data_IF_361215134562
#
_entry.id   IF_361215134562
#
_cell.length_a   1.000
_cell.length_b   1.000
_cell.length_c   1.000
_cell.angle_alpha   90.00
_cell.angle_beta   90.00
_cell.angle_gamma   90.00
#
_symmetry.space_group_name_H-M   'P 1'
#
loop_
_entity.id
_entity.type
_entity.pdbx_description
1 polymer ?
#
# COMPACT_ATOMS: atom_id res chain seq x y z
N UNK A 1 -25.91 30.96 15.44
CA UNK A 1 -25.95 30.43 16.75
C UNK A 1 -25.78 28.74 15.65
N UNK A 2 -26.15 28.39 15.02
CA UNK A 2 -25.51 27.10 14.60
C UNK A 2 -24.56 26.46 14.27
N UNK A 3 -23.79 28.09 13.63
CA UNK A 3 -22.83 28.13 12.52
C UNK A 3 -21.45 28.13 13.61
N UNK A 4 -21.84 28.52 14.85
CA UNK A 4 -20.45 28.68 16.39
C UNK A 4 -20.89 27.56 16.81
N UNK A 5 -22.09 27.43 17.02
CA UNK A 5 -21.70 25.88 18.08
C UNK A 5 -21.49 24.74 17.12
N UNK A 6 -21.31 24.67 15.92
CA UNK A 6 -20.52 23.51 15.06
C UNK A 6 -19.17 23.87 14.85
N UNK A 7 -18.45 24.99 15.14
CA UNK A 7 -17.19 25.34 14.90
C UNK A 7 -16.88 24.66 16.23
N UNK A 8 -17.29 25.20 17.68
CA UNK A 8 -16.96 25.15 18.94
C UNK A 8 -16.97 23.24 19.20
N UNK A 9 -18.11 22.03 18.43
CA UNK A 9 -17.92 20.82 18.43
C UNK A 9 -16.98 20.24 17.89
N UNK A 10 -16.63 21.15 16.87
CA UNK A 10 -15.38 20.54 15.81
C UNK A 10 -14.06 20.66 16.87
N UNK A 11 -13.77 22.05 17.19
CA UNK A 11 -12.88 22.37 18.07
C UNK A 11 -12.02 21.11 19.25
N UNK A 12 -13.76 21.04 19.87
CA UNK A 12 -13.27 20.22 21.04
C UNK A 12 -12.69 18.90 20.72
N UNK A 13 -13.86 18.16 19.50
CA UNK A 13 -12.98 17.11 18.83
C UNK A 13 -11.80 16.93 18.30
N UNK A 14 -11.41 18.43 17.89
CA UNK A 14 -9.64 18.26 17.41
C UNK A 14 -8.71 18.02 18.98
N UNK A 15 -8.92 18.82 19.43
CA UNK A 15 -8.19 19.19 21.05
C UNK A 15 -8.67 17.49 21.43
N UNK A 16 -9.33 16.98 21.27
CA UNK A 16 -9.18 15.32 21.74
C UNK A 16 -9.01 14.54 21.12
N UNK A 17 -8.84 14.29 20.07
CA UNK A 17 -8.22 13.59 19.25
C UNK A 17 -6.88 13.66 19.10
N UNK A 18 -6.18 15.52 19.15
CA UNK A 18 -4.84 15.33 19.62
C UNK A 18 -4.21 14.63 21.12
N UNK A 19 -5.55 14.89 22.10
CA UNK A 19 -4.86 14.40 23.67
C UNK A 19 -4.91 13.04 23.70
N UNK A 20 -5.97 12.31 22.88
CA UNK A 20 -5.55 11.41 22.69
C UNK A 20 -4.24 10.45 21.89
N UNK A 21 -3.83 11.35 20.92
CA UNK A 21 -2.42 10.70 20.26
C UNK A 21 -1.73 10.77 21.33
N UNK A 22 -1.06 12.46 21.72
CA UNK A 22 -0.35 12.53 22.77
C UNK A 22 -0.27 10.90 24.37
N UNK A 23 -1.44 11.27 24.93
CA UNK A 23 -1.22 10.14 25.75
C UNK A 23 -1.37 8.84 25.50
N UNK A 24 -1.15 8.46 24.22
CA UNK A 24 -0.88 7.05 23.73
C UNK A 24 1.06 7.10 23.63
N UNK A 25 1.93 8.47 22.94
CA UNK A 25 2.77 8.61 23.03
C UNK A 25 3.92 8.73 24.48
N UNK A 26 2.76 9.17 25.71
CA UNK A 26 3.38 9.43 26.55
C UNK A 26 3.61 8.06 27.41
N UNK A 27 2.17 6.98 27.09
CA UNK A 27 2.35 5.44 27.25
C UNK A 27 3.57 4.66 26.54
N UNK A 28 3.39 5.10 25.24
CA UNK A 28 4.86 4.02 24.56
C UNK A 28 6.19 4.35 25.18
N UNK A 29 6.07 5.68 25.12
CA UNK A 29 7.42 6.33 26.21
C UNK A 29 8.56 5.68 27.56
N UNK A 30 7.03 4.84 28.12
CA UNK A 30 7.30 4.06 29.62
C UNK A 30 7.42 2.62 29.19
N UNK A 31 6.32 1.87 28.16
CA UNK A 31 6.22 1.06 28.11
C UNK A 31 6.65 0.24 26.47
N UNK A 32 7.05 0.96 25.33
CA UNK A 32 6.87 0.36 24.54
C UNK A 32 6.22 0.00 23.63
N UNK A 33 5.05 0.12 24.29
CA UNK A 33 4.00 -0.33 23.10
C UNK A 33 2.61 0.79 22.90
N UNK A 34 2.44 0.37 21.77
CA UNK A 34 1.61 1.64 20.35
C UNK A 34 0.06 1.44 20.91
N UNK A 35 0.32 2.05 22.30
CA UNK A 35 -1.61 1.67 22.66
C UNK A 35 -1.39 2.57 23.74
N UNK A 36 -3.02 3.21 24.08
CA UNK A 36 -3.07 4.10 25.24
C UNK A 36 -3.17 3.05 26.74
N UNK A 37 -3.10 4.00 27.76
CA UNK A 37 -3.44 2.99 29.00
C UNK A 37 -4.60 2.12 29.53
N UNK A 38 -5.74 1.94 28.58
CA UNK A 38 -6.85 0.60 28.53
C UNK A 38 -6.52 0.13 27.55
N UNK A 39 -5.32 -0.33 26.87
CA UNK A 39 -4.58 -1.00 25.79
C UNK A 39 -5.41 -0.76 24.20
N UNK A 40 -5.97 0.18 24.26
CA UNK A 40 -6.85 0.66 22.78
C UNK A 40 -5.69 1.64 22.14
N UNK A 41 -5.58 1.20 20.56
CA UNK A 41 -4.40 1.84 19.71
C UNK A 41 -5.45 3.39 18.99
N UNK A 42 -4.72 4.09 19.17
CA UNK A 42 -5.40 5.77 18.91
C UNK A 42 -5.10 5.39 17.23
N UNK A 43 -6.39 5.52 16.44
CA UNK A 43 -5.80 5.85 14.61
C UNK A 43 -6.78 7.05 14.14
N UNK A 44 -5.53 7.90 13.32
CA UNK A 44 -6.46 9.11 12.81
C UNK A 44 -6.10 9.16 11.62
N UNK A 45 -7.52 9.07 10.54
CA UNK A 45 -7.58 8.86 9.14
C UNK A 45 -6.90 7.32 8.81
N UNK A 46 -7.61 6.33 9.91
CA UNK A 46 -6.95 4.98 9.31
C UNK A 46 -5.65 4.50 9.89
N UNK A 47 -4.60 5.14 10.06
CA UNK A 47 -3.25 5.14 10.39
C UNK A 47 -3.18 5.29 11.90
N UNK A 48 -2.48 3.98 11.99
CA UNK A 48 -1.84 4.14 13.81
C UNK A 48 -0.42 4.11 13.71
N UNK A 49 0.38 4.85 14.98
CA UNK A 49 1.79 4.93 15.24
C UNK A 49 2.69 3.59 14.65
N UNK A 50 2.23 2.50 15.51
CA UNK A 50 2.40 1.33 15.38
C UNK A 50 2.59 1.09 13.70
N UNK A 51 1.57 1.42 12.48
CA UNK A 51 1.70 0.84 10.92
C UNK A 51 2.73 2.21 10.74
N UNK A 52 2.94 3.40 11.27
CA UNK A 52 3.69 4.16 10.73
C UNK A 52 4.92 3.90 10.60
N UNK A 53 5.12 3.56 12.04
CA UNK A 53 6.79 2.92 12.31
C UNK A 53 7.54 1.71 11.30
N UNK A 54 6.60 0.56 11.72
CA UNK A 54 6.33 -1.07 10.82
C UNK A 54 6.11 -0.90 9.28
N UNK A 55 5.40 -0.26 8.74
CA UNK A 55 5.17 -0.36 7.25
C UNK A 55 6.29 1.33 6.72
N UNK A 56 5.81 2.38 7.44
CA UNK A 56 7.03 3.30 6.87
C UNK A 56 7.95 3.59 6.92
N UNK A 57 8.92 2.90 7.96
CA UNK A 57 9.89 3.10 8.70
C UNK A 57 10.57 4.81 9.46
N UNK A 58 9.13 4.51 9.67
CA UNK A 58 9.27 6.54 10.68
C UNK A 58 9.97 5.73 12.23
N UNK A 59 10.91 6.92 13.11
CA UNK A 59 10.86 6.34 14.20
C UNK A 59 9.97 6.87 14.92
N UNK A 60 9.27 6.05 16.04
CA UNK A 60 8.16 6.50 17.05
C UNK A 60 7.57 7.99 17.33
N UNK A 61 8.89 8.91 17.44
CA UNK A 61 8.74 10.59 17.38
C UNK A 61 8.29 10.65 16.33
N UNK A 62 8.20 10.58 15.34
CA UNK A 62 7.72 11.48 14.30
C UNK A 62 6.29 10.57 13.56
N UNK A 63 6.06 9.32 14.07
CA UNK A 63 5.15 9.05 13.83
C UNK A 63 3.44 9.59 14.80
N UNK A 64 4.05 9.76 15.91
CA UNK A 64 3.11 10.34 16.61
C UNK A 64 3.43 12.08 15.88
N UNK A 65 3.76 12.75 15.55
CA UNK A 65 4.01 13.97 15.40
C UNK A 65 3.67 13.84 14.00
N UNK A 66 3.32 12.67 12.95
CA UNK A 66 2.57 12.25 11.49
C UNK A 66 0.79 12.80 12.44
N UNK A 67 0.55 11.82 13.45
CA UNK A 67 -0.50 11.98 13.82
C UNK A 67 -1.84 13.10 14.26
N UNK A 68 -0.92 13.63 14.84
CA UNK A 68 -1.15 15.27 15.26
C UNK A 68 -1.22 15.56 13.84
N UNK A 69 -0.13 15.68 13.30
CA UNK A 69 -0.33 16.70 11.41
C UNK A 69 -1.71 16.26 10.76
N UNK A 70 -1.74 14.86 10.68
CA UNK A 70 -3.30 14.42 10.28
C UNK A 70 -4.43 14.86 10.76
N UNK A 71 -4.49 15.63 11.98
CA UNK A 71 -5.43 16.18 12.81
C UNK A 71 -5.59 17.70 12.32
N UNK A 72 -4.23 18.16 12.13
CA UNK A 72 -4.05 19.55 12.15
C UNK A 72 -4.34 19.83 10.48
N UNK A 73 -3.73 19.47 9.76
CA UNK A 73 -3.56 19.46 7.96
C UNK A 73 -3.32 17.83 7.13
N UNK A 74 -4.61 17.54 7.48
CA UNK A 74 -4.59 16.12 6.95
C UNK A 74 -4.26 16.55 5.35
N UNK A 75 -4.89 16.50 4.63
CA UNK A 75 -4.79 17.07 2.64
C UNK A 75 -3.14 16.47 2.78
N UNK A 76 -2.31 17.86 3.97
CA UNK A 76 -0.57 17.83 3.26
C UNK A 76 -0.27 16.29 3.93
N UNK A 77 -0.77 16.43 5.06
CA UNK A 77 -0.17 15.11 5.73
C UNK A 77 -0.60 13.59 5.39
N UNK A 78 -1.74 13.47 4.42
CA UNK A 78 -2.02 12.74 3.55
C UNK A 78 -1.16 12.26 2.39
N UNK A 79 -1.12 13.43 1.86
CA UNK A 79 -0.23 13.70 0.40
C UNK A 79 1.32 12.89 0.86
N UNK A 80 1.59 13.90 1.90
CA UNK A 80 3.06 13.45 1.93
C UNK A 80 3.59 11.69 2.58
N UNK A 81 2.66 11.25 3.02
CA UNK A 81 2.47 9.93 3.46
C UNK A 81 2.63 9.01 2.22
N UNK A 82 1.43 9.11 1.69
CA UNK A 82 1.77 8.31 0.34
C UNK A 82 2.39 8.50 -0.86
N UNK A 83 3.39 9.63 -0.53
CA UNK A 83 4.18 9.61 -1.33
C UNK A 83 5.36 8.78 -0.93
N UNK A 84 5.55 8.56 0.73
CA UNK A 84 6.85 8.20 1.06
C UNK A 84 6.27 6.38 1.23
N UNK A 85 4.79 5.95 1.23
CA UNK A 85 4.42 4.46 0.86
C UNK A 85 4.74 4.57 -0.30
N UNK A 86 4.55 4.87 -1.43
CA UNK A 86 5.01 5.21 -2.85
C UNK A 86 6.73 4.90 -3.00
N UNK A 87 7.15 5.46 -2.03
CA UNK A 87 8.67 5.70 -2.09
C UNK A 87 9.28 4.38 -1.50
N UNK A 88 8.73 3.27 -0.67
CA UNK A 88 8.91 2.79 -0.09
C UNK A 88 8.71 1.16 -0.71
N UNK A 89 7.57 1.07 -1.21
CA UNK A 89 7.01 -0.02 -2.47
C UNK A 89 7.76 0.33 -3.91
N UNK A 90 8.51 1.01 -4.25
CA UNK A 90 9.49 1.25 -4.97
C UNK A 90 10.75 0.29 -4.89
N UNK A 91 11.42 0.75 -3.22
CA UNK A 91 12.73 0.74 -2.97
C UNK A 91 12.57 -1.21 -2.71
N UNK A 92 11.24 -1.64 -2.08
CA UNK A 92 10.71 -2.32 -2.08
C UNK A 92 11.38 -3.98 -2.99
N UNK A 93 10.27 -3.45 -3.94
CA UNK A 93 10.19 -3.94 -6.00
C UNK A 93 11.28 -3.94 -6.33
N UNK A 94 12.31 -2.86 -6.27
CA UNK A 94 13.76 -2.90 -7.00
C UNK A 94 14.37 -3.38 -6.41
N UNK A 95 14.91 -4.14 -5.27
CA UNK A 95 15.39 -5.10 -4.48
C UNK A 95 14.93 -5.80 -4.79
N UNK A 96 13.74 -7.09 -4.28
CA UNK A 96 12.98 -7.81 -4.88
C UNK A 96 13.19 -8.39 -6.07
N UNK A 97 13.04 -7.55 -7.16
CA UNK A 97 14.03 -8.03 -8.64
C UNK A 97 14.97 -8.07 -8.87
N UNK A 98 16.15 -7.34 -8.21
CA UNK A 98 17.15 -7.16 -7.84
C UNK A 98 17.76 -8.98 -7.84
N UNK A 99 17.06 -9.30 -6.36
CA UNK A 99 17.55 -10.54 -5.35
C UNK A 99 16.51 -11.65 -5.70
N UNK A 100 15.81 -11.80 -6.06
CA UNK A 100 14.60 -12.70 -6.44
C UNK A 100 15.45 -13.32 -7.90
N UNK A 101 14.68 -12.48 -9.11
CA UNK A 101 14.57 -12.49 -10.23
C UNK A 101 16.04 -12.07 -10.71
N UNK A 102 17.29 -11.99 -10.22
CA UNK A 102 18.56 -11.65 -10.65
C UNK A 102 18.76 -10.33 -11.86
N UNK A 103 17.46 -9.57 -11.62
CA UNK A 103 17.67 -7.93 -12.68
C UNK A 103 18.84 -7.37 -12.46
N UNK A 104 19.13 -6.49 -13.54
CA UNK A 104 19.71 -5.32 -12.76
C UNK A 104 19.40 -4.15 -12.53
N UNK A 105 19.62 -3.07 -11.98
CA UNK A 105 18.91 -2.49 -10.80
C UNK A 105 17.95 -1.14 -11.95
N UNK A 106 18.84 -1.24 -13.40
CA UNK A 106 18.28 -0.58 -14.81
C UNK A 106 16.60 -1.33 -14.88
N UNK A 107 16.95 -2.58 -14.90
CA UNK A 107 16.00 -3.47 -15.59
C UNK A 107 15.08 -3.35 -14.38
N UNK A 108 15.27 -3.64 -13.62
CA UNK A 108 14.29 -3.75 -11.96
C UNK A 108 13.23 -2.26 -11.86
N UNK A 109 14.17 -1.21 -12.26
CA UNK A 109 13.65 0.39 -12.09
C UNK A 109 12.80 0.38 -13.44
N UNK A 110 13.08 0.18 -14.90
CA UNK A 110 11.98 -0.17 -16.25
C UNK A 110 10.83 -0.86 -15.60
N UNK A 111 11.23 -1.98 -14.94
CA UNK A 111 9.82 -3.19 -14.76
C UNK A 111 8.60 -2.44 -13.77
N UNK A 112 9.49 -2.10 -12.44
CA UNK A 112 8.89 -0.85 -11.69
C UNK A 112 7.95 0.12 -11.93
N UNK A 113 8.15 1.11 -13.06
CA UNK A 113 7.67 1.91 -13.64
C UNK A 113 6.50 1.45 -14.78
N UNK A 114 6.83 0.32 -15.48
CA UNK A 114 5.53 -0.40 -15.79
C UNK A 114 4.48 -0.81 -14.74
N UNK A 115 4.42 -1.76 -14.00
CA UNK A 115 3.60 -2.10 -12.89
C UNK A 115 2.98 -0.65 -12.27
N UNK A 116 3.72 0.29 -12.21
CA UNK A 116 3.29 1.84 -11.57
C UNK A 116 2.23 2.74 -12.79
N UNK A 117 2.42 2.50 -13.70
CA UNK A 117 1.22 2.97 -14.61
C UNK A 117 -0.36 2.37 -14.47
N UNK A 118 -0.13 1.64 -13.80
CA UNK A 118 -1.48 0.50 -13.52
C UNK A 118 -1.60 0.40 -11.63
N UNK A 119 -1.91 1.71 -11.22
CA UNK A 119 -1.65 1.13 -9.34
C UNK A 119 -2.45 0.08 -8.80
N UNK A 120 -3.12 -0.29 -9.46
CA UNK A 120 -3.80 -1.57 -8.73
C UNK A 120 -3.44 -2.61 -8.78
N UNK A 121 -2.87 -3.04 -10.21
CA UNK A 121 -2.00 -3.93 -10.27
C UNK A 121 -0.95 -4.23 -9.75
N UNK A 122 0.29 -2.71 -9.50
CA UNK A 122 1.11 -2.80 -8.64
C UNK A 122 0.51 -3.34 -7.37
N UNK A 123 -0.44 -2.56 -7.10
CA UNK A 123 -0.46 -2.88 -5.78
C UNK A 123 -1.31 -4.28 -4.79
N UNK A 124 -1.33 -4.77 -6.16
CA UNK A 124 -1.91 -6.55 -6.11
C UNK A 124 -1.00 -7.21 -5.80
N UNK A 125 0.65 -7.23 -7.33
CA UNK A 125 2.00 -7.57 -7.03
C UNK A 125 2.47 -7.38 -5.85
N UNK A 126 2.54 -6.29 -4.99
CA UNK A 126 3.32 -6.09 -4.05
C UNK A 126 2.50 -6.89 -2.39
N UNK A 127 1.45 -6.75 -2.72
CA UNK A 127 0.57 -7.98 -2.11
C UNK A 127 1.36 -9.53 -1.64
N UNK A 128 1.07 -9.83 -3.13
CA UNK A 128 1.47 -11.06 -3.83
C UNK A 128 2.88 -11.43 -3.07
N UNK A 129 4.59 -10.63 -3.60
CA UNK A 129 5.61 -10.27 -3.44
C UNK A 129 5.76 -10.42 -1.26
N UNK A 130 4.49 -9.80 -0.89
CA UNK A 130 5.10 -10.04 1.01
C UNK A 130 4.48 -11.37 1.21
N UNK A 131 3.26 -11.84 0.99
CA UNK A 131 2.02 -12.40 1.22
C UNK A 131 2.53 -14.28 0.83
N UNK A 132 3.21 -14.36 -1.03
CA UNK A 132 2.37 -15.39 -1.37
C UNK A 132 1.55 -15.61 -1.68
N UNK A 133 0.51 -14.78 -1.44
CA UNK A 133 -1.25 -15.24 -1.41
C UNK A 133 -1.54 -14.08 -2.14
N UNK A 134 -2.44 -14.57 -3.33
CA UNK A 134 -3.09 -13.81 -3.97
C UNK A 134 -4.53 -12.81 -3.17
N UNK A 135 -4.74 -11.72 -3.40
CA UNK A 135 -6.12 -10.80 -3.01
C UNK A 135 -7.49 -12.11 -2.54
N UNK A 136 -7.84 -11.86 -1.68
CA UNK A 136 -9.15 -13.09 -1.75
C UNK A 136 -10.12 -12.79 -2.63
N UNK A 137 -10.66 -13.44 -2.88
CA UNK A 137 -11.97 -13.48 -3.70
C UNK A 137 -12.88 -12.71 -3.31
N UNK A 138 -13.00 -12.34 -1.86
CA UNK A 138 -14.03 -11.05 -1.47
C UNK A 138 -13.34 -10.02 -1.85
N UNK A 139 -12.09 -9.89 -1.99
CA UNK A 139 -11.30 -8.25 -2.10
C UNK A 139 -10.90 -8.20 -3.48
N UNK A 140 -11.82 -8.44 -4.37
CA UNK A 140 -11.29 -8.01 -5.94
C UNK A 140 -10.40 -8.21 -6.19
N UNK A 141 -9.73 -9.18 -7.02
CA UNK A 141 -8.35 -9.63 -7.97
C UNK A 141 -8.38 -8.76 -8.54
N UNK A 142 -7.74 -8.15 -9.09
CA UNK A 142 -7.67 -7.42 -9.99
C UNK A 142 -8.12 -8.21 -11.89
N UNK A 143 -9.33 -8.12 -11.96
CA UNK A 143 -9.96 -8.97 -13.70
C UNK A 143 -9.58 -7.71 -14.54
N UNK A 144 -8.75 -8.53 -15.57
CA UNK A 144 -8.38 -7.48 -17.05
C UNK A 144 -9.62 -8.55 -17.58
N UNK A 145 -10.62 -7.95 -18.00
CA UNK A 145 -11.26 -8.82 -18.67
C UNK A 145 -11.86 -9.78 -18.14
N UNK A 146 -11.67 -11.11 -18.25
CA UNK A 146 -11.62 -12.47 -17.91
C UNK A 146 -10.41 -12.93 -17.25
N UNK A 147 -9.30 -12.60 -16.74
CA UNK A 147 -8.38 -12.78 -16.34
C UNK A 147 -7.48 -12.17 -15.14
N UNK A 148 -7.18 -12.96 -14.60
CA UNK A 148 -6.33 -12.63 -12.59
C UNK A 148 -5.08 -13.05 -12.95
N UNK A 149 -4.22 -12.84 -12.27
CA UNK A 149 -2.42 -13.10 -12.35
C UNK A 149 -2.70 -14.69 -12.16
N UNK A 150 -3.18 -15.11 -10.51
CA UNK A 150 -3.85 -16.74 -10.38
C UNK A 150 -4.27 -17.39 -11.82
N UNK A 151 -5.30 -16.76 -12.63
CA UNK A 151 -5.95 -17.51 -13.55
C UNK A 151 -4.84 -17.77 -14.69
N UNK A 152 -3.82 -16.77 -15.01
CA UNK A 152 -2.78 -16.68 -16.09
C UNK A 152 -1.87 -17.45 -15.64
N UNK A 153 -1.47 -17.41 -14.40
CA UNK A 153 -0.30 -18.69 -13.87
C UNK A 153 -1.13 -20.11 -13.74
N UNK A 154 -2.27 -20.69 -13.40
CA UNK A 154 -2.75 -21.40 -13.50
C UNK A 154 -3.09 -22.41 -14.43
N UNK A 155 -3.07 -21.42 -15.73
CA UNK A 155 -3.72 -21.62 -17.09
C UNK A 155 -2.67 -21.76 -18.09
N UNK A 156 -1.52 -21.23 -17.67
CA UNK A 156 -0.17 -21.00 -18.03
C UNK A 156 1.24 -21.34 -17.47
N UNK A 157 2.12 -21.22 -18.35
CA UNK A 157 3.52 -21.62 -17.09
C UNK A 157 4.29 -20.04 -16.87
N UNK A 158 3.10 -19.34 -16.55
CA UNK A 158 3.75 -18.16 -16.52
C UNK A 158 4.07 -17.81 -15.08
N UNK A 159 5.71 -17.51 -14.49
CA UNK A 159 6.18 -16.72 -13.27
C UNK A 159 5.25 -15.48 -12.96
N UNK A 160 4.64 -15.56 -11.54
CA UNK A 160 4.21 -14.07 -10.90
C UNK A 160 4.85 -13.32 -12.01
N UNK A 161 5.88 -12.64 -12.45
CA UNK A 161 6.35 -11.41 -12.98
C UNK A 161 5.85 -11.44 -14.41
N UNK A 162 5.54 -12.96 -15.20
CA UNK A 162 5.24 -12.82 -16.55
C UNK A 162 3.67 -12.30 -16.57
N UNK A 163 3.03 -13.18 -15.19
CA UNK A 163 1.72 -12.72 -15.17
C UNK A 163 0.92 -11.54 -15.20
N UNK A 164 1.86 -10.85 -14.19
CA UNK A 164 1.46 -9.58 -13.79
C UNK A 164 1.75 -8.77 -15.14
N UNK A 165 2.52 -8.88 -15.95
CA UNK A 165 3.04 -8.54 -17.20
C UNK A 165 2.25 -8.60 -17.93
N UNK A 166 1.12 -9.67 -18.42
CA UNK A 166 0.41 -10.43 -19.16
C UNK A 166 -0.89 -9.45 -18.62
N UNK A 167 -1.08 -9.76 -17.33
CA UNK A 167 -2.54 -8.45 -17.12
C UNK A 167 -2.34 -6.95 -17.36
N UNK A 168 -1.47 -6.33 -17.74
CA UNK A 168 -0.69 -5.02 -18.06
C UNK A 168 -0.88 -4.84 -19.80
N UNK A 169 -0.53 -6.06 -20.67
CA UNK A 169 -0.33 -6.20 -21.91
C UNK A 169 -1.96 -6.53 -22.07
N UNK A 170 -2.76 -7.32 -21.63
CA UNK A 170 -4.34 -6.85 -21.54
C UNK A 170 -4.90 -5.85 -21.14
N UNK A 171 -4.56 -5.08 -20.96
CA UNK A 171 -4.80 -3.59 -20.21
C UNK A 171 -4.99 -2.75 -21.44
N UNK A 172 -3.45 -2.81 -21.88
CA UNK A 172 -2.73 -1.91 -22.79
C UNK A 172 -3.79 -2.48 -24.18
N UNK A 173 -3.61 -3.38 -24.53
CA UNK A 173 -3.43 -3.77 -25.67
C UNK A 173 -4.15 -5.35 -25.98
N UNK A 174 -5.47 -5.09 -25.16
CA UNK A 174 -6.00 -6.39 -25.10
C UNK A 174 -6.36 -7.23 -26.47
N UNK A 175 -6.61 -6.65 -27.64
CA UNK A 175 -6.65 -7.87 -28.83
C UNK A 175 -5.17 -8.35 -29.25
N UNK A 176 -4.27 -7.71 -28.97
CA UNK A 176 -3.13 -8.65 -28.99
C UNK A 176 -3.18 -9.57 -28.45
N UNK A 177 -3.07 -9.53 -26.83
CA UNK A 177 -2.54 -10.29 -25.93
C UNK A 177 -3.92 -11.08 -25.62
N UNK A 178 -4.89 -11.23 -26.47
CA UNK A 178 -5.99 -11.85 -26.05
C UNK A 178 -5.60 -12.85 -27.73
N UNK A 179 -5.18 -12.63 -28.66
CA UNK A 179 -4.48 -13.55 -29.49
C UNK A 179 -3.05 -14.14 -29.23
N UNK A 180 -2.25 -13.71 -28.42
CA UNK A 180 -1.01 -14.65 -27.76
C UNK A 180 -1.52 -15.21 -26.70
N UNK A 181 -2.50 -15.38 -25.93
CA UNK A 181 -2.92 -16.27 -25.37
C UNK A 181 -3.79 -17.24 -25.94
N UNK A 182 -4.77 -17.42 -26.53
CA UNK A 182 -5.38 -18.35 -27.60
C UNK A 182 -4.58 -19.11 -28.57
N UNK A 183 -2.56 -18.32 -28.93
CA UNK A 183 -1.75 -19.09 -29.59
C UNK A 183 -1.05 -20.49 -28.90
N UNK A 184 -1.49 -20.05 -27.13
CA UNK A 184 -0.55 -20.80 -26.71
C UNK A 184 0.63 -20.19 -25.82
N UNK A 185 0.44 -19.69 -24.60
CA UNK A 185 2.10 -18.96 -24.04
C UNK A 185 2.51 -20.26 -23.86
N UNK A 186 4.16 -19.93 -23.82
CA UNK A 186 5.31 -21.20 -23.90
C UNK A 186 4.87 -22.17 -22.43
N UNK A 187 4.33 -23.52 -22.81
CA UNK A 187 4.18 -24.45 -21.98
C UNK A 187 5.57 -25.04 -22.10
N UNK A 188 5.54 -25.79 -20.39
CA UNK A 188 7.18 -25.71 -19.99
C UNK A 188 7.63 -26.97 -20.51
#
# INVERSE_FOLDING_TARGET
MIIQERKDYQKDEHLMNKFNVLNEYAYFKKTGKYCNSEGERVKVHGYSAEQLVNELGLKPIFAYNCLVSLIDEPSQTLFLLRQKDGVLIKEELIEHFMDTLKMSHKQSTQYYQRLATHRDILMEYHHFMKTGQYCNEKEVSIQVGEYTAKRLMAETNLEPIGAYNYLISLREKPEWALKQLKRGLPVK
#
